data_IF_988512918047
#
_entry.id   IF_988512918047
#
_cell.length_a   1.000
_cell.length_b   1.000
_cell.length_c   1.000
_cell.angle_alpha   90.00
_cell.angle_beta   90.00
_cell.angle_gamma   90.00
#
_symmetry.space_group_name_H-M   'P 1'
#
loop_
_entity.id
_entity.type
_entity.pdbx_description
1 polymer ?
#
# COMPACT_ATOMS: atom_id res chain seq x y z
N UNK A 1 5.65 -14.10 7.88
CA UNK A 1 6.89 -13.69 8.28
C UNK A 1 7.88 -14.53 9.29
N UNK A 2 7.49 -14.95 10.47
CA UNK A 2 8.12 -15.86 11.45
C UNK A 2 8.81 -17.28 11.09
N UNK A 3 7.13 -17.69 10.69
CA UNK A 3 6.93 -19.30 10.71
C UNK A 3 7.98 -19.42 9.12
N UNK A 4 7.48 -19.06 8.50
CA UNK A 4 8.72 -18.98 6.59
C UNK A 4 10.49 -18.81 7.02
N UNK A 5 10.69 -17.80 8.08
CA UNK A 5 12.01 -17.46 8.51
C UNK A 5 12.58 -18.66 9.34
N UNK A 6 11.74 -19.16 9.90
CA UNK A 6 12.56 -20.26 10.85
C UNK A 6 12.90 -21.60 10.13
N UNK A 7 12.05 -21.76 8.98
CA UNK A 7 12.35 -22.53 7.97
C UNK A 7 13.77 -21.95 6.57
N UNK A 8 13.76 -20.51 6.77
CA UNK A 8 14.57 -20.62 5.63
C UNK A 8 14.13 -19.98 4.58
N UNK A 9 12.98 -19.96 4.40
CA UNK A 9 12.14 -19.42 3.43
C UNK A 9 12.18 -17.60 3.73
N UNK A 10 12.00 -16.78 2.52
CA UNK A 10 11.60 -15.75 1.80
C UNK A 10 9.93 -15.65 2.12
N UNK A 11 9.60 -14.43 1.77
CA UNK A 11 7.82 -14.45 2.08
C UNK A 11 7.81 -13.24 1.39
N UNK A 12 7.06 -12.66 0.01
CA UNK A 12 6.68 -11.59 -0.01
C UNK A 12 5.10 -11.34 0.24
N UNK A 13 4.77 -9.98 0.32
CA UNK A 13 3.27 -9.37 0.81
C UNK A 13 2.79 -9.29 -0.87
N UNK A 14 1.82 -9.69 -0.84
CA UNK A 14 0.69 -10.00 -1.99
C UNK A 14 -0.36 -8.32 -2.21
N UNK A 15 0.27 -7.87 -3.30
CA UNK A 15 -0.17 -6.18 -3.93
C UNK A 15 0.35 -5.23 -3.05
N UNK A 16 -0.26 -4.46 -3.15
CA UNK A 16 0.32 -2.86 -2.94
C UNK A 16 -0.51 -2.51 -1.90
N UNK A 17 -0.02 -0.98 -1.34
CA UNK A 17 -0.86 -0.41 -0.13
C UNK A 17 0.08 0.36 0.98
N UNK A 18 -0.53 1.18 1.66
CA UNK A 18 0.37 1.68 2.59
C UNK A 18 0.39 0.75 3.63
N UNK A 19 -0.10 -0.20 4.62
CA UNK A 19 -0.13 -1.56 4.69
C UNK A 19 1.02 -2.53 4.50
N UNK A 20 0.77 -2.97 3.05
CA UNK A 20 1.78 -3.95 2.43
C UNK A 20 3.06 -3.30 2.53
N UNK A 21 3.35 -1.71 2.48
CA UNK A 21 4.29 -1.10 2.20
C UNK A 21 5.30 -1.19 4.14
N UNK A 22 4.34 -0.63 4.75
CA UNK A 22 4.73 -1.17 6.32
C UNK A 22 5.44 -2.38 6.84
N UNK A 23 4.06 -3.35 6.22
CA UNK A 23 4.59 -5.33 6.39
C UNK A 23 5.87 -5.34 5.62
N UNK A 24 6.33 -5.26 4.41
CA UNK A 24 7.59 -5.45 4.16
C UNK A 24 8.63 -5.02 4.76
N UNK A 25 8.42 -3.76 5.01
CA UNK A 25 9.23 -2.79 5.72
C UNK A 25 10.34 -3.47 6.37
N UNK A 26 8.97 -3.98 7.41
CA UNK A 26 9.17 -4.80 8.99
C UNK A 26 9.73 -6.50 8.75
N UNK A 27 9.57 -7.29 7.37
CA UNK A 27 9.57 -8.32 7.36
C UNK A 27 11.09 -8.32 7.31
N UNK A 28 11.88 -8.85 7.63
CA UNK A 28 13.06 -9.05 7.14
C UNK A 28 13.66 -10.08 6.10
N UNK A 29 12.98 -10.89 6.44
CA UNK A 29 12.81 -12.08 5.12
C UNK A 29 11.80 -11.98 4.12
N UNK A 30 11.78 -10.46 3.39
CA UNK A 30 10.80 -9.94 2.80
C UNK A 30 11.48 -8.93 1.69
N UNK A 31 12.16 -9.55 0.75
CA UNK A 31 12.91 -8.49 -0.76
C UNK A 31 12.29 -7.83 -1.99
N UNK A 32 10.78 -8.11 -2.22
CA UNK A 32 10.57 -7.51 -2.92
C UNK A 32 9.29 -7.20 -2.90
N UNK A 33 8.55 -5.77 -3.21
CA UNK A 33 7.19 -5.30 -3.05
C UNK A 33 6.45 -5.43 -4.41
N UNK A 34 5.56 -5.70 -4.23
CA UNK A 34 4.42 -5.82 -5.51
C UNK A 34 3.40 -4.67 -5.87
N UNK A 35 3.93 -4.27 -6.90
CA UNK A 35 3.14 -3.42 -7.91
C UNK A 35 1.76 -4.46 -8.62
N UNK A 36 0.83 -4.58 -8.09
CA UNK A 36 -0.58 -5.23 -8.90
C UNK A 36 -0.98 -4.47 -10.04
N UNK A 37 -1.84 -5.05 -10.85
CA UNK A 37 -2.66 -4.54 -11.78
C UNK A 37 -2.33 -3.39 -12.82
N UNK A 38 -1.15 -3.68 -13.27
CA UNK A 38 0.02 -2.96 -14.39
C UNK A 38 -0.65 -3.03 -15.76
N UNK A 39 -1.79 -2.94 -15.89
CA UNK A 39 -2.54 -3.22 -17.04
C UNK A 39 -2.40 -1.76 -17.76
N UNK A 40 -1.87 -1.81 -19.51
CA UNK A 40 -1.48 -0.82 -20.03
C UNK A 40 -2.85 0.27 -20.23
N UNK A 41 -3.92 -0.20 -19.86
CA UNK A 41 -4.75 0.87 -20.66
C UNK A 41 -5.78 0.95 -19.32
N UNK A 42 -5.85 0.80 -18.22
CA UNK A 42 -6.42 1.17 -17.32
C UNK A 42 -5.62 1.21 -15.57
N UNK A 43 -5.87 2.33 -15.22
CA UNK A 43 -4.71 1.91 -13.57
C UNK A 43 -4.95 1.26 -13.23
N UNK A 44 -3.83 1.40 -12.00
CA UNK A 44 -4.11 0.56 -10.67
C UNK A 44 -5.84 0.29 -10.07
N UNK A 45 -6.37 -0.51 -10.11
CA UNK A 45 -7.75 -0.29 -9.22
C UNK A 45 -7.59 -0.26 -7.57
N UNK A 46 -6.15 -0.72 -7.08
CA UNK A 46 -5.77 -0.79 -5.38
C UNK A 46 -5.46 0.70 -5.83
N UNK A 47 -4.86 1.09 -6.39
CA UNK A 47 -4.15 2.74 -6.01
C UNK A 47 -5.44 3.34 -6.01
N UNK A 48 -6.10 3.19 -4.61
CA UNK A 48 -7.01 4.20 -3.84
C UNK A 48 -7.21 5.33 -4.46
N UNK A 49 -8.22 6.09 -5.19
CA UNK A 49 -8.21 7.78 -5.25
C UNK A 49 -8.56 8.55 -3.76
N UNK A 50 -8.22 7.95 -2.74
CA UNK A 50 -8.28 8.95 -1.15
C UNK A 50 -7.05 9.17 -0.47
N UNK A 51 -5.88 8.65 -0.97
CA UNK A 51 -4.81 8.86 -0.40
C UNK A 51 -4.23 10.10 -0.89
N UNK A 52 -4.06 11.24 0.47
CA UNK A 52 -3.44 12.48 -0.08
C UNK A 52 -2.18 12.41 -0.16
N UNK A 53 -1.29 13.46 -0.58
CA UNK A 53 0.24 13.96 -0.24
C UNK A 53 0.98 13.10 -1.50
N UNK A 54 0.14 12.59 -2.28
CA UNK A 54 1.09 12.22 -3.54
C UNK A 54 0.85 10.66 -3.75
N UNK A 55 0.28 10.00 -2.66
CA UNK A 55 0.87 8.61 -2.69
C UNK A 55 0.37 7.97 -3.87
N UNK A 56 0.91 6.90 -4.56
CA UNK A 56 0.52 6.30 -5.63
C UNK A 56 1.24 4.87 -5.67
N UNK A 57 0.11 4.10 -6.03
CA UNK A 57 0.54 2.61 -6.58
C UNK A 57 0.39 2.26 -8.07
N UNK A 58 0.71 3.85 -8.52
CA UNK A 58 0.80 3.13 -10.20
C UNK A 58 1.99 3.02 -10.57
N UNK A 59 2.71 2.06 -11.62
CA UNK A 59 3.98 1.76 -12.18
C UNK A 59 5.10 3.42 -11.94
N UNK A 60 4.37 4.33 -11.79
CA UNK A 60 5.39 5.54 -11.56
C UNK A 60 5.67 6.08 -10.16
N UNK A 61 5.24 5.27 -9.44
CA UNK A 61 5.80 5.29 -7.82
C UNK A 61 7.15 4.74 -7.70
N UNK A 62 8.10 4.02 -8.29
CA UNK A 62 8.69 3.38 -8.50
C UNK A 62 10.14 4.39 -8.69
N UNK A 63 10.89 5.06 -7.21
CA UNK A 63 12.01 5.58 -7.79
C UNK A 63 12.91 4.94 -8.72
N UNK A 64 14.13 5.92 -8.68
CA UNK A 64 15.30 5.85 -10.00
C UNK A 64 16.17 4.42 -9.44
N UNK A 65 15.90 4.05 -8.29
CA UNK A 65 16.80 2.77 -7.69
C UNK A 65 15.66 1.58 -7.44
N UNK A 66 14.64 1.40 -8.08
CA UNK A 66 13.32 0.74 -8.58
C UNK A 66 12.82 0.55 -6.96
N UNK A 67 13.09 1.28 -6.02
CA UNK A 67 12.22 1.55 -4.77
C UNK A 67 10.71 1.86 -4.36
N UNK A 68 10.06 2.02 -3.48
CA UNK A 68 8.85 2.57 -3.01
C UNK A 68 9.27 3.09 -1.81
N UNK A 69 8.63 4.22 -1.20
CA UNK A 69 8.84 4.66 -0.19
C UNK A 69 7.63 4.55 0.87
N UNK A 70 8.37 3.92 2.16
CA UNK A 70 7.30 4.31 3.39
C UNK A 70 6.75 5.27 3.73
N UNK A 71 5.41 5.37 4.23
CA UNK A 71 5.12 6.37 4.62
C UNK A 71 5.72 6.59 6.37
N UNK A 72 5.68 7.91 7.04
CA UNK A 72 6.16 8.15 8.21
C UNK A 72 5.25 8.44 9.06
N UNK A 73 4.24 9.34 8.63
CA UNK A 73 3.03 9.42 9.58
C UNK A 73 2.30 8.10 10.64
N UNK A 74 2.08 8.75 11.23
CA UNK A 74 0.76 7.79 12.53
C UNK A 74 0.25 6.48 12.20
N UNK A 75 0.29 5.33 12.37
CA UNK A 75 -0.27 4.17 11.92
C UNK A 75 0.12 4.18 10.71
N UNK A 76 -0.47 3.70 9.17
CA UNK A 76 -0.10 4.01 7.65
C UNK A 76 0.75 5.13 7.51
N UNK A 77 0.85 6.02 8.53
CA UNK A 77 1.26 7.28 7.40
C UNK A 77 0.33 8.17 6.40
N UNK A 78 -0.57 7.33 6.35
CA UNK A 78 -1.79 8.15 5.82
C UNK A 78 -2.36 8.98 6.12
N UNK A 79 -2.36 10.51 5.21
CA UNK A 79 -3.98 11.21 4.99
C UNK A 79 -4.79 10.52 4.23
N UNK A 80 -5.82 11.17 4.60
CA UNK A 80 -7.21 10.44 3.92
C UNK A 80 -8.44 11.56 3.35
N UNK A 81 -8.41 11.74 1.85
CA UNK A 81 -9.41 12.85 1.41
C UNK A 81 -10.94 11.93 2.16
N UNK A 82 -11.15 12.79 3.44
CA UNK A 82 -12.26 12.33 3.92
C UNK A 82 -13.44 12.76 3.29
N UNK A 83 -13.12 14.16 2.44
CA UNK A 83 -14.39 14.95 1.83
C UNK A 83 -14.98 13.41 0.54
N UNK A 84 -13.79 12.97 -0.12
CA UNK A 84 -14.09 11.95 -1.44
C UNK A 84 -15.16 10.47 -0.76
N UNK A 85 -14.56 10.08 0.50
CA UNK A 85 -14.43 9.28 1.13
C UNK A 85 -16.30 9.02 1.54
N UNK A 86 -16.36 10.50 1.66
CA UNK A 86 -17.87 10.55 2.33
C UNK A 86 -18.75 10.78 1.15
N UNK A 87 -18.50 11.65 0.21
CA UNK A 87 -19.48 11.90 -0.94
C UNK A 87 -19.39 10.59 -1.94
N UNK A 88 -18.66 9.45 -1.53
CA UNK A 88 -18.80 8.20 -2.21
C UNK A 88 -19.28 6.46 -1.87
N UNK A 89 -19.48 7.59 -0.10
CA UNK A 89 -20.29 6.38 1.04
C UNK A 89 -21.83 6.10 0.65
N UNK A 90 -21.61 4.86 0.65
CA UNK A 90 -23.51 3.98 0.16
C UNK A 90 -23.87 4.28 1.84
N UNK A 91 -23.43 4.18 3.19
CA UNK A 91 -24.05 3.87 4.01
C UNK A 91 -23.06 4.83 5.39
N UNK A 92 -23.83 5.52 6.27
CA UNK A 92 -22.96 6.14 7.64
C UNK A 92 -23.73 5.18 8.57
N UNK A 93 -22.88 4.58 9.72
CA UNK A 93 -23.38 4.04 10.94
C UNK A 93 -22.50 4.69 11.93
N UNK A 94 -23.12 5.57 12.58
CA UNK A 94 -22.74 6.53 13.83
C UNK A 94 -23.07 5.67 15.54
N UNK A 95 -22.37 5.34 16.02
CA UNK A 95 -21.88 4.66 17.78
C UNK A 95 -21.68 5.89 18.47
N UNK A 96 -22.61 5.96 19.54
CA UNK A 96 -22.50 6.54 20.38
C UNK A 96 -21.91 5.75 21.93
#
# INVERSE_FOLDING_TARGET
AAAAEGLGMDVEVHSCGPAMRHLMAACRNSNYYEVNLVHPKCPNAWSLPIYEGGYSDQLDCIDSDGCVSVPDGPGLGMRYDWDAIKRTALETIVIE
#
